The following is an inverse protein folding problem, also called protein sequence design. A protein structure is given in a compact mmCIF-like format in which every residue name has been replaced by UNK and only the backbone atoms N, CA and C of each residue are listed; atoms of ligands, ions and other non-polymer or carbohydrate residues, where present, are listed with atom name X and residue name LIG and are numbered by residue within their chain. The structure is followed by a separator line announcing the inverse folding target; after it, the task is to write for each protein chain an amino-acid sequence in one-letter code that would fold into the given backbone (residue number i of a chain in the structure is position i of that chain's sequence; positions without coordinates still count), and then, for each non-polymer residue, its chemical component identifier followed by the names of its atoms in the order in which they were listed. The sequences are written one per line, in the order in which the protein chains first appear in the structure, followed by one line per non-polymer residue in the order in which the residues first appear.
data_IF_879034092122
#
_entry.id   IF_879034092122
#
_cell.length_a   1.000
_cell.length_b   1.000
_cell.length_c   1.000
_cell.angle_alpha   90.00
_cell.angle_beta   90.00
_cell.angle_gamma   90.00
#
_symmetry.space_group_name_H-M   'P 1'
#
loop_
_entity.id
_entity.type
_entity.pdbx_description
1 polymer ?
#
# COMPACT_ATOMS: atom_id res chain seq x y z
N UNK A 1 -22.19 21.34 -28.97
CA UNK A 1 -21.05 20.12 -28.86
C UNK A 1 -20.42 19.63 -27.48
N UNK A 2 -20.29 21.16 -26.65
CA UNK A 2 -20.04 20.63 -25.13
C UNK A 2 -20.91 19.99 -24.08
N UNK A 3 -22.32 19.61 -24.27
CA UNK A 3 -23.39 18.63 -23.79
C UNK A 3 -23.38 17.45 -24.01
N UNK A 4 -23.53 16.70 -25.11
CA UNK A 4 -23.24 15.48 -25.63
C UNK A 4 -21.97 14.82 -25.15
N UNK A 5 -20.65 15.37 -25.19
CA UNK A 5 -19.75 14.82 -23.99
C UNK A 5 -19.78 14.67 -22.47
N UNK A 6 -20.29 15.31 -22.34
CA UNK A 6 -20.38 15.00 -20.55
C UNK A 6 -21.76 13.87 -20.48
N UNK A 7 -22.53 13.99 -21.00
CA UNK A 7 -23.64 13.05 -20.88
C UNK A 7 -22.97 11.51 -21.34
N UNK A 8 -22.26 11.44 -22.45
CA UNK A 8 -21.25 9.94 -23.05
C UNK A 8 -20.49 9.74 -21.62
N UNK A 9 -20.06 10.84 -20.86
CA UNK A 9 -18.92 10.53 -20.24
C UNK A 9 -19.48 9.96 -18.90
N UNK A 10 -20.60 10.44 -18.58
CA UNK A 10 -21.64 9.90 -17.03
C UNK A 10 -22.49 8.66 -17.65
N UNK A 11 -22.25 8.10 -18.91
CA UNK A 11 -22.99 7.00 -18.81
C UNK A 11 -22.36 5.96 -18.66
N UNK A 12 -21.34 6.29 -19.53
CA UNK A 12 -20.07 5.10 -19.20
C UNK A 12 -19.60 5.16 -17.91
N UNK A 13 -19.12 6.27 -16.89
CA UNK A 13 -19.17 5.98 -15.76
C UNK A 13 -20.08 4.98 -14.84
N UNK A 14 -21.35 5.28 -14.89
CA UNK A 14 -22.77 4.97 -14.37
C UNK A 14 -21.73 3.27 -15.07
N UNK A 15 -21.72 2.83 -16.14
CA UNK A 15 -21.60 1.44 -16.44
C UNK A 15 -20.50 0.69 -16.09
N UNK A 16 -19.10 1.20 -15.86
CA UNK A 16 -17.54 0.90 -15.22
C UNK A 16 -18.30 0.72 -13.42
N UNK A 17 -18.46 1.45 -12.68
CA UNK A 17 -18.79 1.31 -11.60
C UNK A 17 -19.66 -0.08 -11.67
N UNK A 18 -20.77 -0.40 -12.21
CA UNK A 18 -21.90 -1.56 -12.27
C UNK A 18 -20.94 -2.68 -12.94
N UNK A 19 -19.80 -2.30 -13.29
CA UNK A 19 -19.24 -3.75 -14.10
C UNK A 19 -17.87 -3.79 -12.90
N UNK A 20 -17.13 -3.35 -12.35
CA UNK A 20 -16.23 -3.79 -11.48
C UNK A 20 -16.84 -4.34 -10.35
N UNK A 21 -18.12 -3.85 -10.00
CA UNK A 21 -19.11 -4.28 -8.39
C UNK A 21 -19.72 -5.76 -8.79
N UNK A 22 -19.86 -5.84 -10.08
CA UNK A 22 -20.28 -6.97 -10.73
C UNK A 22 -19.74 -8.02 -11.08
N UNK A 23 -18.25 -7.60 -11.08
CA UNK A 23 -16.79 -8.69 -11.25
C UNK A 23 -16.30 -9.09 -9.69
N UNK A 24 -16.76 -8.28 -8.83
CA UNK A 24 -16.18 -8.80 -7.24
C UNK A 24 -17.61 -9.50 -6.59
N UNK A 25 -18.42 -8.72 -6.54
CA UNK A 25 -19.74 -9.49 -6.03
C UNK A 25 -19.63 -11.07 -6.09
N UNK A 26 -19.29 -12.23 -7.25
CA UNK A 26 -19.36 -13.31 -6.74
C UNK A 26 -18.01 -13.73 -6.36
N UNK A 27 -17.65 -13.18 -6.15
CA UNK A 27 -15.80 -13.76 -5.06
C UNK A 27 -16.02 -12.95 -3.97
N UNK A 28 -17.26 -12.58 -3.33
CA UNK A 28 -17.63 -12.36 -2.13
C UNK A 28 -17.74 -13.80 -1.22
N UNK A 29 -16.92 -13.88 0.32
CA UNK A 29 -16.75 -14.99 0.85
C UNK A 29 -18.40 -15.51 1.37
N UNK A 30 -18.37 -16.21 0.64
CA UNK A 30 -20.02 -17.40 1.41
C UNK A 30 -19.82 -16.84 3.19
N UNK A 31 -18.86 -17.00 3.85
CA UNK A 31 -18.88 -17.03 5.35
C UNK A 31 -19.26 -15.34 5.87
N UNK A 32 -18.31 -14.32 4.73
CA UNK A 32 -18.24 -13.10 5.21
C UNK A 32 -19.96 -12.97 5.57
N UNK A 33 -20.93 -13.51 4.02
CA UNK A 33 -22.14 -13.50 3.81
C UNK A 33 -23.00 -13.61 5.59
N UNK A 34 -22.85 -14.86 5.53
CA UNK A 34 -23.75 -16.14 6.38
C UNK A 34 -23.03 -15.86 7.84
N UNK A 35 -21.79 -15.29 8.32
CA UNK A 35 -21.26 -15.55 9.24
C UNK A 35 -20.80 -14.37 10.19
N UNK A 36 -21.75 -13.66 11.12
CA UNK A 36 -21.15 -12.45 11.59
C UNK A 36 -19.62 -12.58 12.81
N UNK A 37 -19.47 -13.38 13.17
CA UNK A 37 -18.54 -13.68 14.33
C UNK A 37 -17.18 -13.52 12.95
N UNK A 38 -17.20 -14.38 12.03
CA UNK A 38 -15.94 -14.24 10.83
C UNK A 38 -16.17 -12.75 10.33
N UNK A 39 -16.86 -12.54 9.45
CA UNK A 39 -17.08 -10.78 8.93
C UNK A 39 -16.82 -9.91 10.19
N UNK A 40 -17.00 -9.92 11.44
CA UNK A 40 -16.58 -9.08 12.36
C UNK A 40 -14.66 -9.18 12.48
N UNK A 41 -14.87 -10.40 12.70
CA UNK A 41 -12.88 -10.94 12.59
C UNK A 41 -12.01 -10.04 11.39
N UNK A 42 -13.01 -10.59 10.10
CA UNK A 42 -12.01 -10.26 8.82
C UNK A 42 -12.04 -8.40 9.11
N UNK A 43 -13.47 -7.81 9.35
CA UNK A 43 -13.29 -6.44 9.33
C UNK A 43 -12.08 -6.11 10.31
N UNK A 44 -11.93 -6.55 11.67
CA UNK A 44 -11.22 -5.93 12.47
C UNK A 44 -9.46 -6.43 12.17
N UNK A 45 -9.35 -7.44 11.32
CA UNK A 45 -7.96 -7.91 10.79
C UNK A 45 -7.58 -6.81 9.91
N UNK A 46 -7.98 -5.95 8.64
CA UNK A 46 -8.32 -5.18 8.05
C UNK A 46 -8.02 -3.42 8.61
N UNK A 47 -8.83 -3.71 9.48
CA UNK A 47 -8.86 -2.31 10.09
C UNK A 47 -8.97 -1.14 9.48
N UNK A 48 -9.95 -1.19 8.47
CA UNK A 48 -10.45 0.09 7.77
C UNK A 48 -10.67 1.01 8.45
N UNK A 49 -10.56 2.40 7.94
CA UNK A 49 -11.39 3.86 8.45
C UNK A 49 -13.03 2.92 8.37
N UNK A 50 -13.96 3.98 9.83
CA UNK A 50 -15.12 3.38 9.55
C UNK A 50 -16.17 3.49 8.45
N UNK A 51 -15.74 5.07 7.64
CA UNK A 51 -16.24 5.24 6.24
C UNK A 51 -16.32 4.26 5.14
N UNK A 52 -15.16 3.39 5.14
CA UNK A 52 -14.65 2.32 3.44
C UNK A 52 -15.24 1.39 4.23
N UNK A 53 -16.42 0.86 2.91
CA UNK A 53 -16.89 -0.08 2.56
C UNK A 53 -16.03 -1.76 2.46
N UNK A 54 -16.08 -2.61 3.28
CA UNK A 54 -15.81 -3.69 2.48
C UNK A 54 -16.62 -4.63 2.23
N UNK A 55 -16.24 -5.67 0.57
CA UNK A 55 -16.78 -6.10 0.24
C UNK A 55 -16.94 -7.61 1.43
N UNK A 56 -16.00 -8.26 1.41
CA UNK A 56 -15.21 -9.48 2.28
C UNK A 56 -14.56 -10.45 1.21
N UNK A 57 -14.10 -9.90 0.15
CA UNK A 57 -13.03 -11.30 -0.63
C UNK A 57 -11.79 -10.91 -0.15
N UNK A 58 -10.88 -11.98 0.23
CA UNK A 58 -9.82 -12.37 0.52
C UNK A 58 -8.79 -11.78 -1.01
N UNK A 59 -7.24 -11.66 -0.94
CA UNK A 59 -6.34 -10.93 -1.50
C UNK A 59 -6.26 -12.50 -3.13
N UNK A 60 -6.46 -13.61 -2.82
CA UNK A 60 -6.31 -14.36 -4.14
C UNK A 60 -7.57 -13.59 -5.40
N UNK A 61 -8.50 -14.01 -5.04
CA UNK A 61 -9.62 -13.51 -6.12
C UNK A 61 -9.76 -11.63 -6.12
N UNK A 62 -9.18 -10.91 -5.22
CA UNK A 62 -8.80 -9.10 -6.24
C UNK A 62 -7.87 -9.79 -6.99
N UNK A 63 -6.97 -10.33 -6.55
CA UNK A 63 -5.52 -10.92 -7.58
C UNK A 63 -6.11 -11.44 -8.95
N UNK A 64 -6.64 -12.28 -9.05
CA UNK A 64 -7.42 -12.83 -10.28
C UNK A 64 -8.13 -11.72 -10.87
N UNK A 65 -9.81 -10.73 -10.21
CA UNK A 65 -10.21 -9.74 -10.95
C UNK A 65 -9.04 -8.93 -11.60
N UNK A 66 -8.59 -8.01 -10.99
CA UNK A 66 -7.51 -6.97 -11.25
C UNK A 66 -6.99 -7.83 -12.49
N UNK A 67 -6.30 -9.32 -12.36
CA UNK A 67 -5.13 -9.70 -13.40
C UNK A 67 -6.20 -9.81 -14.92
N UNK A 68 -7.83 -9.91 -14.84
CA UNK A 68 -8.38 -9.76 -15.84
C UNK A 68 -8.80 -8.50 -16.41
N UNK A 69 -9.07 -7.44 -15.42
CA UNK A 69 -8.92 -6.15 -16.11
C UNK A 69 -7.77 -5.39 -16.63
N UNK A 70 -6.91 -6.01 -16.12
CA UNK A 70 -5.31 -5.64 -17.17
C UNK A 70 -5.24 -5.96 -17.97
N UNK A 71 -5.81 -7.05 -18.39
CA UNK A 71 -5.97 -7.50 -19.99
C UNK A 71 -6.78 -6.90 -20.83
N UNK A 72 -7.79 -6.08 -20.19
CA UNK A 72 -9.04 -5.75 -20.67
C UNK A 72 -7.93 -4.33 -22.28
N UNK A 73 -8.57 -4.45 -23.18
CA UNK A 73 -8.34 -3.30 -23.98
C UNK A 73 -8.38 -1.53 -23.89
N UNK A 74 -9.32 -1.59 -22.87
CA UNK A 74 -9.61 -0.22 -22.37
C UNK A 74 -9.29 -0.04 -21.18
N UNK A 75 -8.30 -0.79 -20.57
CA UNK A 75 -7.59 -0.71 -19.13
C UNK A 75 -7.71 0.73 -18.68
N UNK A 76 -7.24 1.38 -19.64
CA UNK A 76 -6.79 2.94 -18.68
C UNK A 76 -8.01 3.65 -18.95
N UNK A 77 -9.26 3.50 -19.41
CA UNK A 77 -10.80 4.22 -19.57
C UNK A 77 -10.83 3.81 -17.61
N UNK A 78 -10.83 2.48 -17.64
CA UNK A 78 -10.97 1.43 -16.66
C UNK A 78 -10.11 2.11 -15.02
N UNK A 79 -9.34 2.27 -15.49
CA UNK A 79 -8.23 3.16 -14.15
C UNK A 79 -8.72 4.59 -13.95
N UNK A 80 -9.05 5.12 -14.98
CA UNK A 80 -9.23 6.55 -15.56
C UNK A 80 -10.56 6.97 -14.49
N UNK A 81 -11.42 5.89 -15.08
CA UNK A 81 -13.14 5.54 -13.97
C UNK A 81 -13.06 5.68 -12.50
N UNK A 82 -11.97 4.65 -12.23
CA UNK A 82 -11.59 4.64 -10.55
C UNK A 82 -11.37 5.83 -10.25
N UNK A 83 -10.06 6.92 -11.01
CA UNK A 83 -9.80 8.01 -10.09
C UNK A 83 -10.66 9.07 -10.45
N UNK A 84 -11.89 8.92 -11.17
CA UNK A 84 -13.13 10.28 -11.34
C UNK A 84 -13.55 9.28 -9.97
N UNK A 85 -13.96 8.36 -9.84
CA UNK A 85 -14.92 8.20 -8.27
C UNK A 85 -14.37 8.54 -7.27
N UNK A 86 -13.10 8.29 -7.15
CA UNK A 86 -12.19 8.68 -6.04
C UNK A 86 -12.33 10.42 -5.85
N UNK A 87 -11.93 10.81 -7.24
CA UNK A 87 -12.33 12.14 -6.73
C UNK A 87 -13.34 13.21 -6.32
N UNK A 88 -14.50 12.34 -7.25
CA UNK A 88 -15.84 12.69 -6.80
C UNK A 88 -16.42 12.46 -5.30
N UNK A 89 -15.81 11.59 -4.39
CA UNK A 89 -16.20 11.09 -3.36
C UNK A 89 -14.99 10.30 -2.82
N UNK A 90 -14.39 10.57 -1.07
CA UNK A 90 -13.19 10.07 -1.16
C UNK A 90 -13.43 8.34 -0.56
N UNK A 91 -14.54 8.10 -0.19
CA UNK A 91 -15.11 6.63 0.19
C UNK A 91 -15.92 6.09 -1.06
N UNK A 92 -15.96 6.47 -1.81
CA UNK A 92 -16.56 5.95 -2.69
C UNK A 92 -16.39 4.47 -3.39
N UNK A 93 -15.05 4.40 -3.97
CA UNK A 93 -14.73 3.10 -3.59
C UNK A 93 -14.63 2.25 -2.18
N UNK A 94 -15.09 1.17 -2.53
CA UNK A 94 -14.73 -0.51 -1.53
C UNK A 94 -13.14 -0.28 -1.58
N UNK A 95 -13.09 -1.02 -0.24
CA UNK A 95 -11.52 -1.71 0.15
C UNK A 95 -10.88 -2.31 -0.87
N UNK A 96 -11.67 -3.61 -1.48
CA UNK A 96 -11.15 -4.39 -2.46
C UNK A 96 -11.06 -3.82 -3.72
N UNK A 97 -12.04 -2.66 -4.21
CA UNK A 97 -11.74 -1.69 -5.67
C UNK A 97 -10.65 -0.83 -5.76
N UNK A 98 -10.28 -0.25 -4.15
CA UNK A 98 -9.03 0.46 -4.11
C UNK A 98 -7.68 -0.76 -4.44
N UNK A 99 -7.93 -2.03 -3.63
CA UNK A 99 -6.81 -3.03 -4.18
C UNK A 99 -6.64 -3.21 -5.54
N UNK A 100 -8.13 -3.81 -6.32
CA UNK A 100 -8.35 -3.64 -7.87
C UNK A 100 -7.02 -2.78 -8.43
N UNK A 101 -7.25 -1.47 -7.92
CA UNK A 101 -7.17 -0.17 -9.05
C UNK A 101 -5.42 -0.88 -8.91
N UNK A 102 -5.23 -0.72 -7.76
CA UNK A 102 -3.30 -0.67 -7.68
C UNK A 102 -2.87 -1.87 -8.43
N UNK A 103 -3.55 -3.28 -8.14
CA UNK A 103 -3.08 -4.22 -8.98
C UNK A 103 -2.72 -4.41 -10.21
N UNK A 104 -4.13 -3.63 -11.12
CA UNK A 104 -4.20 -3.00 -12.20
C UNK A 104 -2.68 -1.95 -12.78
N UNK A 105 -2.82 -1.15 -11.75
CA UNK A 105 -1.65 -0.51 -12.19
C UNK A 105 0.12 -1.43 -11.88
N UNK A 106 -0.02 -2.37 -11.23
CA UNK A 106 1.12 -2.98 -10.90
C UNK A 106 1.14 -4.12 -12.39
N UNK A 107 0.32 -4.80 -12.84
CA UNK A 107 0.31 -5.54 -13.91
C UNK A 107 0.51 -4.44 -15.42
N UNK A 108 0.01 -3.52 -14.95
CA UNK A 108 0.05 -3.23 -17.10
C UNK A 108 2.08 -2.56 -17.11
N UNK A 109 2.31 -3.46 -18.24
CA UNK A 109 3.58 -2.91 -19.11
C UNK A 109 3.47 -1.62 -19.70
N UNK A 110 3.94 -0.80 -18.98
CA UNK A 110 4.15 0.52 -19.42
C UNK A 110 5.28 1.16 -19.19
N UNK A 111 6.07 2.46 -20.23
CA UNK A 111 7.70 2.90 -19.93
C UNK A 111 7.27 3.67 -18.18
N UNK A 112 8.77 3.73 -17.95
CA UNK A 112 8.55 4.71 -16.30
C UNK A 112 7.61 5.87 -16.36
N UNK A 113 7.85 6.50 -17.08
CA UNK A 113 6.77 7.90 -17.28
C UNK A 113 5.54 7.63 -17.39
N UNK A 114 4.78 6.74 -17.84
CA UNK A 114 3.90 6.82 -18.06
C UNK A 114 2.65 6.01 -16.47
N UNK A 115 4.21 5.00 -16.18
CA UNK A 115 3.84 4.60 -14.66
C UNK A 115 3.64 6.03 -13.61
N UNK A 116 4.35 6.50 -13.57
CA UNK A 116 4.48 7.97 -13.00
C UNK A 116 2.63 8.73 -12.70
N UNK A 117 2.37 8.48 -14.17
CA UNK A 117 1.00 9.50 -14.14
C UNK A 117 0.02 8.55 -13.40
N UNK A 118 0.32 7.46 -13.46
CA UNK A 118 -0.66 6.30 -12.65
C UNK A 118 -0.87 6.67 -11.51
N UNK A 119 1.02 6.57 -10.97
CA UNK A 119 1.10 6.44 -9.36
C UNK A 119 0.75 7.69 -8.90
N UNK A 120 0.89 8.88 -9.29
CA UNK A 120 0.60 10.33 -8.40
C UNK A 120 -0.94 10.25 -8.29
N UNK A 121 -1.96 9.47 -8.86
CA UNK A 121 -3.35 9.39 -8.38
C UNK A 121 -3.59 8.50 -7.58
N UNK A 122 -2.71 7.62 -7.84
CA UNK A 122 -3.21 6.46 -6.72
C UNK A 122 -2.42 6.61 -5.58
N UNK A 123 -1.36 7.02 -5.16
CA UNK A 123 -0.40 7.17 -3.97
C UNK A 123 -1.43 7.89 -3.02
N UNK A 124 -1.80 8.95 -2.81
CA UNK A 124 -2.55 9.80 -2.23
C UNK A 124 -3.87 8.86 -1.42
N UNK A 125 -4.62 7.96 -2.53
CA UNK A 125 -5.66 6.84 -1.88
C UNK A 125 -5.38 6.22 -0.97
N UNK A 126 -4.36 5.47 -0.66
CA UNK A 126 -3.33 4.62 0.00
C UNK A 126 -4.16 5.30 1.41
N UNK A 127 -5.01 4.68 2.31
CA UNK A 127 -5.19 4.68 3.93
C UNK A 127 -5.64 3.57 4.90
N UNK A 128 -4.90 2.55 4.17
CA UNK A 128 -4.88 1.52 4.98
C UNK A 128 -3.37 0.31 4.44
N UNK A 129 -3.28 -0.04 5.54
CA UNK A 129 -1.79 -0.82 5.76
C UNK A 129 -1.99 -2.14 4.77
N UNK A 130 -3.44 -2.94 4.32
CA UNK A 130 -3.37 -4.56 3.52
C UNK A 130 -3.40 -3.83 1.96
N UNK A 131 -4.15 -2.43 1.74
CA UNK A 131 -3.83 -1.65 0.39
C UNK A 131 -2.18 -0.97 0.28
N UNK A 132 -1.70 -0.99 1.22
CA UNK A 132 -0.20 -0.20 0.32
C UNK A 132 0.79 -1.22 0.44
N UNK A 133 0.49 -2.34 1.46
CA UNK A 133 2.00 -3.22 1.65
C UNK A 133 1.10 -4.44 0.58
N UNK A 134 0.38 -4.68 0.17
CA UNK A 134 -0.62 -5.58 -1.05
C UNK A 134 -0.06 -4.59 -2.40
N UNK A 135 -0.17 -3.65 -2.28
CA UNK A 135 0.68 -2.64 -3.29
C UNK A 135 2.25 -2.78 -4.10
N UNK A 136 2.67 -2.40 -2.91
CA UNK A 136 4.02 -2.16 -2.49
C UNK A 136 4.71 -3.55 -2.63
N UNK A 137 4.39 -4.72 -2.22
CA UNK A 137 5.10 -6.12 -2.60
C UNK A 137 4.42 -6.51 -3.89
N UNK A 138 3.72 -6.12 -4.58
CA UNK A 138 3.31 -6.39 -6.16
C UNK A 138 4.00 -5.46 -6.93
N UNK A 139 4.94 -4.67 -6.50
CA UNK A 139 5.01 -3.66 -7.75
C UNK A 139 6.39 -3.73 -8.21
N UNK A 140 6.29 -4.89 -8.37
CA UNK A 140 7.31 -5.87 -9.57
C UNK A 140 8.20 -4.80 -10.44
N UNK A 141 7.67 -3.89 -11.48
CA UNK A 141 8.13 -3.17 -11.98
C UNK A 141 8.93 -2.35 -11.63
N UNK A 142 9.28 -2.10 -10.39
CA UNK A 142 10.19 -1.38 -9.81
C UNK A 142 11.48 -2.55 -9.81
N UNK A 143 11.31 -3.00 -9.80
CA UNK A 143 13.05 -4.02 -10.22
C UNK A 143 13.67 -3.97 -11.53
N UNK A 144 13.04 -3.09 -11.90
CA UNK A 144 13.22 -2.51 -13.45
C UNK A 144 13.72 -0.89 -13.39
N UNK A 145 13.33 -0.21 -12.54
CA UNK A 145 14.22 0.91 -12.18
C UNK A 145 14.91 1.06 -12.12
N UNK A 146 16.06 2.04 -12.32
CA UNK A 146 17.63 2.32 -11.60
C UNK A 146 17.05 2.78 -10.15
N UNK A 147 17.54 1.82 -9.14
CA UNK A 147 17.45 2.39 -7.98
C UNK A 147 17.64 3.74 -7.25
N UNK A 148 18.30 4.62 -7.94
CA UNK A 148 18.46 5.94 -7.73
C UNK A 148 17.47 6.86 -8.45
N UNK A 149 16.68 6.19 -9.64
CA UNK A 149 15.26 7.22 -10.22
C UNK A 149 14.51 6.49 -9.01
N UNK A 150 14.10 5.13 -8.68
CA UNK A 150 13.05 4.88 -7.51
C UNK A 150 13.30 5.53 -6.49
N UNK A 151 14.39 5.73 -5.93
CA UNK A 151 15.21 6.70 -4.38
C UNK A 151 14.51 7.90 -4.79
N UNK A 152 14.83 8.63 -5.89
CA UNK A 152 14.04 10.36 -6.09
C UNK A 152 12.27 10.18 -6.04
N UNK A 153 12.11 9.19 -6.62
CA UNK A 153 10.80 9.00 -6.78
C UNK A 153 9.96 8.84 -5.20
N UNK A 154 10.47 7.85 -4.42
CA UNK A 154 10.29 8.08 -2.84
C UNK A 154 10.48 9.61 -2.61
N UNK A 155 11.84 9.88 -2.32
CA UNK A 155 11.66 11.18 -1.31
C UNK A 155 10.25 12.45 -0.92
N UNK A 156 9.97 12.53 -1.88
CA UNK A 156 8.88 13.21 -1.53
C UNK A 156 7.60 12.92 -0.43
N UNK A 157 7.21 11.34 -0.76
CA UNK A 157 6.69 10.45 0.10
C UNK A 157 7.26 10.50 1.49
N UNK A 158 8.77 10.66 1.61
CA UNK A 158 9.17 10.06 2.96
C UNK A 158 9.38 11.56 3.75
N UNK A 159 8.58 12.66 3.08
CA UNK A 159 8.73 14.13 3.49
C UNK A 159 7.15 14.73 4.09
N UNK A 160 6.28 13.27 3.47
CA UNK A 160 4.99 13.77 3.73
C UNK A 160 4.60 13.96 4.72
N UNK A 161 3.36 14.61 5.32
CA UNK A 161 2.42 14.32 6.34
C UNK A 161 1.48 13.31 6.63
N UNK A 162 1.40 12.78 5.73
CA UNK A 162 0.18 11.57 5.38
C UNK A 162 0.94 10.09 5.86
N UNK A 163 0.16 9.68 6.91
CA UNK A 163 0.81 8.27 7.69
C UNK A 163 0.93 7.11 6.16
N UNK A 164 -0.22 7.02 5.54
CA UNK A 164 0.30 6.28 4.17
C UNK A 164 0.75 6.33 3.25
N UNK A 165 1.27 8.00 2.68
CA UNK A 165 2.25 8.20 1.89
C UNK A 165 3.77 7.85 2.81
N UNK A 166 4.10 8.08 3.71
CA UNK A 166 5.20 7.57 4.15
C UNK A 166 5.43 6.06 4.28
N UNK A 167 4.17 5.15 4.77
CA UNK A 167 4.42 3.83 4.89
C UNK A 167 4.70 3.49 3.31
N UNK A 168 3.66 3.34 2.38
CA UNK A 168 4.21 3.89 1.01
C UNK A 168 5.96 3.48 0.81
N UNK A 169 6.78 4.84 1.03
CA UNK A 169 7.64 4.86 0.73
C UNK A 169 8.70 4.12 1.39
N UNK A 170 8.65 3.80 3.03
CA UNK A 170 9.01 2.64 3.28
C UNK A 170 8.51 1.48 2.99
N UNK A 171 7.44 0.68 2.97
CA UNK A 171 7.44 -0.18 2.28
C UNK A 171 8.52 -0.54 0.79
N UNK A 172 7.88 0.11 -0.15
CA UNK A 172 8.72 0.38 -1.44
C UNK A 172 10.28 0.44 -1.24
N UNK A 173 10.73 1.36 -0.25
CA UNK A 173 12.36 0.59 -0.11
C UNK A 173 12.60 -0.69 0.71
N UNK A 174 11.66 -1.03 1.66
CA UNK A 174 11.93 -2.82 2.14
C UNK A 174 12.14 -3.45 1.00
N UNK A 175 11.41 -3.14 -0.10
CA UNK A 175 10.97 -4.47 -1.26
C UNK A 175 12.00 -4.44 -2.15
N UNK A 176 12.01 -3.39 -2.16
CA UNK A 176 13.01 -3.11 -3.54
C UNK A 176 14.70 -2.40 -3.63
N UNK A 177 14.40 -2.11 -2.67
CA UNK A 177 16.07 -0.79 -1.91
C UNK A 177 16.92 -1.34 -0.86
N UNK A 178 16.43 -2.10 -0.44
CA UNK A 178 16.64 -3.92 0.46
C UNK A 178 17.83 -3.84 -0.17
N UNK A 179 19.49 -3.65 -0.65
CA UNK A 179 20.59 -3.95 -0.84
C UNK A 179 21.68 -3.51 -0.33
N UNK A 180 23.07 -4.38 -0.39
CA UNK A 180 23.92 -4.00 0.51
C UNK A 180 24.51 -2.48 -0.02
N UNK A 181 24.49 -1.90 -1.31
CA UNK A 181 24.60 -0.51 -1.58
C UNK A 181 23.75 0.42 -1.02
N UNK A 182 23.03 0.45 -0.96
CA UNK A 182 21.64 1.33 -0.32
C UNK A 182 21.02 0.93 1.50
N UNK A 183 21.85 0.41 2.33
CA UNK A 183 21.43 -0.24 3.01
C UNK A 183 21.42 1.31 4.21
N UNK A 184 22.53 1.26 4.20
CA UNK A 184 23.10 3.11 4.81
C UNK A 184 22.08 4.38 4.67
N UNK A 185 22.05 4.06 3.02
CA UNK A 185 20.97 5.48 2.88
C UNK A 185 19.51 5.02 3.60
N UNK A 186 18.93 3.88 3.08
CA UNK A 186 17.59 3.51 3.70
C UNK A 186 18.10 3.91 5.46
N UNK A 187 18.75 3.17 6.04
CA UNK A 187 18.75 3.51 7.61
C UNK A 187 18.92 4.92 8.12
N UNK A 188 19.52 5.73 7.17
CA UNK A 188 19.88 7.17 7.55
C UNK A 188 18.22 7.94 7.08
N UNK A 189 17.82 7.71 6.16
CA UNK A 189 16.23 7.90 6.42
C UNK A 189 15.29 7.59 6.76
N UNK A 190 15.26 6.64 7.83
CA UNK A 190 15.04 6.19 8.73
C UNK A 190 14.58 6.79 10.02
N UNK A 191 16.50 7.46 10.75
CA UNK A 191 16.44 8.11 11.29
C UNK A 191 16.27 9.70 11.57
N UNK A 192 16.40 10.01 10.08
CA UNK A 192 15.68 11.93 9.22
C UNK A 192 13.88 11.70 9.76
N UNK A 193 13.29 10.51 9.81
CA UNK A 193 11.34 10.93 10.02
C UNK A 193 11.33 11.90 11.02
N UNK A 194 10.93 12.73 11.02
CA UNK A 194 9.64 13.65 12.20
C UNK A 194 8.50 12.88 12.47
N UNK A 195 8.51 11.76 12.58
CA UNK A 195 7.21 11.31 13.64
C UNK A 195 6.16 12.29 13.91
N UNK A 196 6.42 13.12 14.62
CA UNK A 196 5.36 13.78 15.51
C UNK A 196 5.15 14.96 13.84
N UNK A 197 5.38 15.13 12.81
CA UNK A 197 4.87 15.66 11.97
C UNK A 197 3.67 14.91 10.99
N UNK A 198 3.58 13.68 11.07
CA UNK A 198 3.30 12.45 10.57
C UNK A 198 1.63 12.82 11.11
N UNK A 199 0.55 12.98 10.13
CA UNK A 199 -0.86 12.71 10.88
C UNK A 199 -1.39 11.32 10.32
N UNK A 200 -2.19 10.65 11.30
CA UNK A 200 -3.10 9.69 11.00
C UNK A 200 -4.12 9.62 11.22
N UNK A 201 -5.23 8.88 10.66
CA UNK A 201 -6.58 9.23 10.49
C UNK A 201 -7.26 8.11 11.53
N UNK A 202 -6.28 7.44 12.32
CA UNK A 202 -6.79 6.31 12.82
C UNK A 202 -6.82 6.91 14.68
N UNK A 203 -7.95 7.17 14.97
CA UNK A 203 -7.84 8.03 16.54
C UNK A 203 -7.71 6.34 17.86
N UNK A 204 -7.65 5.90 17.14
CA UNK A 204 -7.73 4.47 17.85
C UNK A 204 -6.26 3.72 18.26
N UNK A 205 -5.27 4.33 17.47
CA UNK A 205 -4.26 3.61 17.36
C UNK A 205 -3.39 5.43 18.04
N UNK A 206 -2.44 4.71 18.72
CA UNK A 206 -0.98 5.84 18.80
C UNK A 206 -0.13 6.14 17.48
N UNK A 207 -1.34 7.72 17.07
CA UNK A 207 -0.08 8.14 15.60
C UNK A 207 1.66 8.02 15.92
N UNK A 208 2.20 8.17 14.93
CA UNK A 208 1.50 7.55 13.08
C UNK A 208 2.01 5.93 13.73
N UNK A 209 0.95 5.23 13.82
CA UNK A 209 1.12 3.65 14.19
C UNK A 209 1.94 3.12 12.99
N UNK A 210 0.99 3.31 11.75
CA UNK A 210 1.55 2.50 10.13
C UNK A 210 2.63 2.72 10.21
N UNK A 211 3.48 4.08 10.08
CA UNK A 211 4.65 4.30 9.88
C UNK A 211 5.50 4.05 10.61
N UNK A 212 5.55 3.55 11.62
CA UNK A 212 6.43 2.96 13.29
C UNK A 212 6.30 1.50 12.98
N UNK A 213 4.74 0.92 12.49
CA UNK A 213 5.23 -0.39 11.88
C UNK A 213 5.48 -0.76 10.77
N UNK A 214 5.62 -0.08 9.74
CA UNK A 214 6.55 -0.36 8.67
C UNK A 214 8.01 0.10 8.62
N UNK A 215 8.35 0.69 9.33
CA UNK A 215 9.80 0.87 9.98
C UNK A 215 10.50 -0.05 10.81
N UNK A 216 9.72 -0.70 11.87
CA UNK A 216 9.59 -2.16 12.40
C UNK A 216 9.83 -3.12 11.43
N UNK A 217 8.51 -2.75 10.09
CA UNK A 217 8.84 -4.22 9.17
C UNK A 217 10.06 -3.98 8.82
N UNK A 218 10.41 -3.09 8.30
CA UNK A 218 11.44 -2.83 7.27
C UNK A 218 13.01 -2.89 8.00
N UNK A 219 12.95 -3.01 9.11
CA UNK A 219 14.32 -3.53 9.90
C UNK A 219 14.31 -4.72 10.57
N UNK A 220 13.32 -5.29 10.72
CA UNK A 220 12.96 -6.93 10.50
C UNK A 220 13.62 -7.72 9.32
N UNK A 221 13.01 -7.25 8.28
CA UNK A 221 13.57 -7.70 6.83
C UNK A 221 15.04 -7.01 6.56
N UNK A 222 15.12 -6.49 6.99
CA UNK A 222 16.90 -6.25 7.20
C UNK A 222 17.50 -7.01 7.82
N UNK A 223 17.36 -6.88 9.35
CA UNK A 223 17.46 -8.15 9.98
C UNK A 223 17.84 -9.34 9.44
N UNK A 224 16.94 -10.20 8.75
CA UNK A 224 16.62 -11.50 7.71
C UNK A 224 18.36 -10.97 7.01
N UNK A 225 18.72 -9.96 6.16
CA UNK A 225 19.08 -10.20 4.91
C UNK A 225 20.82 -9.31 5.28
N UNK A 226 20.79 -8.40 6.46
CA UNK A 226 21.81 -8.14 7.10
C UNK A 226 22.34 -7.64 8.66
N UNK A 227 22.45 -9.27 9.20
CA UNK A 227 21.94 -9.47 10.85
C UNK A 227 22.92 -8.44 11.16
N UNK A 228 24.79 -8.65 11.01
CA UNK A 228 25.16 -7.38 11.90
C UNK A 228 25.34 -5.94 11.50
N UNK A 229 24.81 -5.54 10.31
CA UNK A 229 24.66 -3.92 10.16
C UNK A 229 23.53 -3.78 10.66
N UNK A 230 22.20 -4.56 10.60
CA UNK A 230 21.32 -3.79 11.20
C UNK A 230 20.67 -3.73 12.39
N UNK A 231 22.02 -4.96 13.39
CA UNK A 231 22.12 -4.64 14.85
C UNK A 231 22.57 -3.26 15.12
N UNK A 232 24.12 -2.85 14.60
CA UNK A 232 24.74 -2.28 14.71
C UNK A 232 24.28 -0.82 14.69
N UNK A 233 23.43 -0.63 13.83
CA UNK A 233 22.77 0.35 13.33
C UNK A 233 21.32 0.62 14.75
N UNK A 234 20.51 -0.25 14.46
CA UNK A 234 19.87 0.06 15.81
C UNK A 234 20.04 0.37 17.35
N UNK A 235 20.94 -0.15 17.63
CA UNK A 235 22.03 0.26 18.66
C UNK A 235 22.65 1.72 18.69
N UNK A 236 22.77 1.96 17.82
CA UNK A 236 23.43 3.56 17.59
C UNK A 236 22.61 4.71 17.26
N UNK A 237 21.32 4.20 16.74
CA UNK A 237 20.40 4.74 16.30
C UNK A 237 19.52 5.91 16.91
N UNK A 238 19.03 7.22 16.43
CA UNK A 238 18.53 8.23 17.56
C UNK A 238 16.79 7.68 17.51
N UNK A 239 16.42 6.71 16.52
CA UNK A 239 15.13 5.89 16.57
C UNK A 239 14.20 6.20 18.18
N UNK A 240 12.95 6.21 18.13
CA UNK A 240 12.86 5.85 19.12
C UNK A 240 12.27 4.57 20.24
N UNK A 241 12.53 4.86 21.41
CA UNK A 241 12.60 3.24 22.15
C UNK A 241 11.05 2.58 21.55
N UNK A 242 10.38 2.88 20.62
CA UNK A 242 8.89 2.76 20.70
C UNK A 242 8.87 2.19 19.57
N UNK A 243 9.82 2.74 18.46
CA UNK A 243 10.06 1.76 16.89
C UNK A 243 11.23 0.78 17.68
N UNK A 244 11.83 0.65 18.57
CA UNK A 244 12.90 -0.63 18.32
C UNK A 244 12.33 -1.61 19.57
N UNK A 245 11.16 -1.20 20.36
CA UNK A 245 9.98 -2.32 20.75
C UNK A 245 9.42 -2.94 19.81
N UNK A 246 8.77 -2.37 18.65
CA UNK A 246 8.63 -2.70 17.31
C UNK A 246 8.91 -4.36 16.38
N UNK A 247 10.36 -3.27 16.38
CA UNK A 247 11.29 -3.69 15.42
C UNK A 247 11.59 -4.96 16.10
N UNK A 248 12.02 -5.00 17.33
CA UNK A 248 11.96 -6.72 18.54
C UNK A 248 11.04 -7.39 18.22
N UNK A 249 9.83 -6.97 18.43
CA UNK A 249 8.58 -7.83 18.41
C UNK A 249 8.42 -8.64 16.98
N UNK A 250 8.34 -7.87 15.78
CA UNK A 250 8.63 -8.55 14.66
C UNK A 250 9.39 -9.11 14.24
N UNK A 251 10.58 -8.89 14.71
CA UNK A 251 11.70 -9.56 14.47
C UNK A 251 11.54 -11.16 14.98
N UNK A 252 11.09 -11.63 16.32
CA UNK A 252 10.21 -12.55 17.30
C UNK A 252 9.73 -13.10 16.13
N UNK A 253 8.39 -12.16 15.81
CA UNK A 253 7.23 -13.29 14.60
C UNK A 253 7.56 -13.33 14.10
N UNK A 254 8.94 -13.31 13.23
CA UNK A 254 9.05 -13.64 11.98
C UNK A 254 9.46 -14.82 11.39
N UNK A 255 9.37 -15.83 10.86
CA UNK A 255 10.24 -17.31 10.58
C UNK A 255 11.32 -17.15 10.74
N UNK A 256 11.86 -15.86 9.34
CA UNK A 256 13.19 -15.88 9.10
C UNK A 256 14.09 -14.80 10.34
N UNK A 257 13.17 -14.43 11.03
CA UNK A 257 14.34 -13.57 12.16
C UNK A 257 14.22 -13.96 13.51
N UNK A 258 13.15 -15.62 14.02
CA UNK A 258 12.61 -15.33 15.33
C UNK A 258 14.24 -15.81 16.06
N UNK A 259 14.76 -16.56 15.53
CA UNK A 259 16.57 -17.21 16.10
C UNK A 259 17.24 -16.05 15.88
N UNK A 260 17.03 -14.86 15.13
CA UNK A 260 17.97 -14.04 15.34
C UNK A 260 17.84 -13.07 16.89
N UNK A 261 19.00 -13.36 17.37
CA UNK A 261 18.61 -11.61 18.54
C UNK A 261 18.97 -10.40 17.61
N UNK A 262 17.60 -9.36 18.14
CA UNK A 262 17.50 -7.83 17.33
C UNK A 262 18.47 -7.31 17.95
N UNK A 263 19.17 -7.57 18.94
CA UNK A 263 20.41 -6.19 19.60
C UNK A 263 21.56 -7.22 19.93
#
# INVERSE_FOLDING_TARGET
MQISHSIDTFARHIQTDIMIEKQLIPHISPRFLNEEKYRRGHIRIINALPERKILGLHLPEIKQVAKQLAKQTDVLDILHAFEQEHQAERFRLTYEETLVRGLIINALKCPWEERLSLLKPYIPVLDNWAVCDSFCCNAKWALKVPANELWQFLQPYFKSKREFEVRFALVMSMCYLLKEAWLDIVFHQLEELDLSTIHSEYTNLTSPYYVRMGMAWLLATALAKYPDETRSFVKASSLTEDVKRLYARKARESFRTRQVVPY
#
